data_IF_220883769432
#
_entry.id   IF_220883769432
#
_cell.length_a   1.000
_cell.length_b   1.000
_cell.length_c   1.000
_cell.angle_alpha   90.00
_cell.angle_beta   90.00
_cell.angle_gamma   90.00
#
_symmetry.space_group_name_H-M   'P 1'
#
loop_
_entity.id
_entity.type
_entity.pdbx_description
1 polymer ?
#
# COMPACT_ATOMS: atom_id res chain seq x y z
N UNK A 1 2.96 -13.39 24.99
CA UNK A 1 3.89 -13.42 23.47
C UNK A 1 5.22 -12.76 24.47
N UNK A 2 6.34 -13.51 24.59
CA UNK A 2 7.52 -13.18 25.51
C UNK A 2 8.67 -11.87 24.85
N UNK A 3 9.49 -10.95 25.45
CA UNK A 3 10.09 -10.47 24.86
C UNK A 3 11.31 -10.98 24.27
N UNK A 4 11.44 -12.21 24.57
CA UNK A 4 12.41 -12.96 23.73
C UNK A 4 11.95 -13.56 22.45
N UNK A 5 10.94 -14.46 22.68
CA UNK A 5 10.98 -14.84 21.64
C UNK A 5 10.63 -13.23 20.46
N UNK A 6 9.69 -12.66 20.81
CA UNK A 6 10.14 -11.35 19.73
C UNK A 6 11.28 -10.47 19.15
N UNK A 7 12.09 -10.87 19.91
CA UNK A 7 13.82 -10.27 19.68
C UNK A 7 14.35 -11.52 18.70
N UNK A 8 14.04 -12.82 19.21
CA UNK A 8 14.64 -13.67 18.26
C UNK A 8 13.73 -13.61 17.07
N UNK A 9 12.36 -13.34 16.61
CA UNK A 9 11.83 -13.37 15.47
C UNK A 9 12.43 -11.99 14.71
N UNK A 10 12.68 -10.67 15.10
CA UNK A 10 13.17 -9.34 14.70
C UNK A 10 14.41 -9.71 14.25
N UNK A 11 15.80 -10.40 15.30
CA UNK A 11 16.87 -10.68 14.53
C UNK A 11 16.77 -12.01 13.53
N UNK A 12 16.22 -12.95 13.03
CA UNK A 12 15.57 -13.81 12.40
C UNK A 12 15.13 -12.79 10.68
N UNK A 13 14.28 -12.28 10.97
CA UNK A 13 14.10 -11.14 10.21
C UNK A 13 15.31 -10.11 9.60
N UNK A 14 15.94 -9.36 10.41
CA UNK A 14 17.04 -8.91 9.78
C UNK A 14 18.23 -9.95 8.85
N UNK A 15 18.30 -10.75 9.88
CA UNK A 15 19.25 -12.15 8.94
C UNK A 15 18.60 -12.21 7.56
N UNK A 16 17.08 -12.68 7.52
CA UNK A 16 16.70 -13.03 6.02
C UNK A 16 16.74 -11.42 4.96
N UNK A 17 16.35 -10.59 5.79
CA UNK A 17 16.14 -9.30 4.94
C UNK A 17 18.06 -8.97 4.15
N UNK A 18 18.72 -9.64 4.75
CA UNK A 18 20.29 -8.96 4.61
C UNK A 18 20.28 -10.02 3.23
N UNK A 19 20.31 -11.24 4.04
CA UNK A 19 20.50 -12.46 2.73
C UNK A 19 19.89 -11.99 1.60
N UNK A 20 18.62 -11.84 1.45
CA UNK A 20 17.66 -11.37 0.44
C UNK A 20 18.23 -10.16 -0.33
N UNK A 21 18.69 -9.37 0.28
CA UNK A 21 19.40 -8.17 -0.36
C UNK A 21 20.61 -8.31 -1.18
N UNK A 22 21.77 -9.08 -0.20
CA UNK A 22 23.03 -9.49 -0.90
C UNK A 22 22.66 -10.50 -2.33
N UNK A 23 21.41 -11.93 -2.42
CA UNK A 23 21.64 -12.29 -3.02
C UNK A 23 20.74 -11.52 -4.57
N UNK A 24 20.29 -10.85 -4.45
CA UNK A 24 19.59 -9.78 -5.20
C UNK A 24 20.77 -8.86 -5.70
N UNK A 25 21.75 -8.35 -4.98
CA UNK A 25 22.59 -7.43 -5.49
C UNK A 25 23.48 -8.57 -6.29
N UNK A 26 23.97 -9.87 -6.08
CA UNK A 26 24.91 -10.57 -6.61
C UNK A 26 24.32 -11.15 -8.12
N UNK A 27 22.58 -11.22 -8.11
CA UNK A 27 22.09 -11.72 -9.31
C UNK A 27 21.98 -10.21 -9.81
N UNK A 28 21.88 -9.02 -9.30
CA UNK A 28 21.67 -7.80 -10.25
C UNK A 28 22.99 -7.80 -11.25
N UNK A 29 24.26 -8.02 -10.57
CA UNK A 29 25.48 -7.51 -11.32
C UNK A 29 25.53 -8.46 -12.91
N UNK A 30 24.92 -9.62 -12.89
CA UNK A 30 24.67 -10.41 -14.42
C UNK A 30 23.43 -9.81 -14.87
N UNK A 31 22.17 -9.30 -14.56
CA UNK A 31 21.17 -8.62 -15.40
C UNK A 31 21.52 -7.61 -16.09
N UNK A 32 21.35 -7.65 -17.59
CA UNK A 32 21.51 -6.23 -18.43
C UNK A 32 20.40 -5.50 -18.10
N UNK A 33 20.34 -4.71 -17.96
CA UNK A 33 19.84 -2.87 -18.17
C UNK A 33 18.46 -3.44 -18.16
N UNK A 34 18.52 -3.61 -19.49
CA UNK A 34 17.28 -3.61 -20.83
C UNK A 34 16.22 -4.93 -20.30
N UNK A 35 17.08 -5.52 -19.54
CA UNK A 35 15.91 -6.80 -18.90
C UNK A 35 15.42 -6.31 -17.40
N UNK A 36 15.97 -5.19 -16.73
CA UNK A 36 16.03 -4.37 -15.47
C UNK A 36 14.47 -3.39 -15.53
N UNK A 37 14.98 -2.72 -16.65
CA UNK A 37 14.09 -1.96 -17.53
C UNK A 37 12.84 -2.58 -17.70
N UNK A 38 12.30 -3.34 -18.26
CA UNK A 38 11.72 -4.06 -18.80
C UNK A 38 10.53 -4.56 -16.95
N UNK A 39 11.65 -4.81 -16.19
CA UNK A 39 10.89 -4.82 -14.74
C UNK A 39 10.67 -3.48 -13.75
N UNK A 40 11.42 -2.43 -14.26
CA UNK A 40 10.77 -1.12 -13.55
C UNK A 40 9.80 -0.91 -14.59
N UNK A 41 9.01 -0.95 -15.95
CA UNK A 41 8.07 -0.61 -16.41
C UNK A 41 7.10 -1.08 -15.70
N UNK A 42 7.34 -3.34 -15.55
CA UNK A 42 6.01 -3.59 -15.22
C UNK A 42 5.56 -3.05 -13.67
N UNK A 43 6.96 -2.75 -12.82
CA UNK A 43 6.00 -2.39 -11.41
C UNK A 43 5.72 -1.29 -11.52
N UNK A 44 6.07 0.03 -12.52
CA UNK A 44 5.14 0.94 -12.63
C UNK A 44 4.16 0.98 -12.92
N UNK A 45 3.51 0.12 -14.05
CA UNK A 45 2.03 -0.33 -14.25
C UNK A 45 1.29 -1.00 -13.09
N UNK A 46 1.88 -1.72 -12.23
CA UNK A 46 1.36 -2.38 -10.72
C UNK A 46 1.31 -1.21 -10.07
N UNK A 47 2.04 -0.13 -10.04
CA UNK A 47 1.93 0.79 -8.98
C UNK A 47 0.56 1.67 -9.78
N UNK A 48 0.39 2.14 -10.69
CA UNK A 48 -0.41 2.96 -11.21
C UNK A 48 -1.69 2.50 -10.84
N UNK A 49 -1.72 0.89 -11.18
CA UNK A 49 -3.46 0.59 -10.91
C UNK A 49 -3.66 0.53 -9.36
N UNK A 50 -2.85 0.33 -8.66
CA UNK A 50 -2.88 0.70 -7.44
C UNK A 50 -3.07 2.01 -7.13
N UNK A 51 -2.21 2.96 -7.66
CA UNK A 51 -2.66 4.56 -7.26
C UNK A 51 -4.53 4.64 -8.02
N UNK A 52 -4.70 4.26 -9.13
CA UNK A 52 -6.38 4.08 -9.47
C UNK A 52 -7.10 3.87 -8.19
N UNK A 53 -6.73 2.58 -8.01
CA UNK A 53 -8.03 1.61 -7.41
C UNK A 53 -7.72 2.64 -5.57
N UNK A 54 -6.80 3.03 -4.94
CA UNK A 54 -6.68 3.41 -3.79
C UNK A 54 -7.54 4.87 -4.04
N UNK A 55 -7.25 5.66 -5.24
CA UNK A 55 -7.53 6.84 -5.33
C UNK A 55 -9.01 6.79 -5.44
N UNK A 56 -9.68 5.73 -5.91
CA UNK A 56 -11.32 5.39 -5.98
C UNK A 56 -12.07 5.60 -4.59
N UNK A 57 -11.35 4.22 -4.12
CA UNK A 57 -11.47 4.39 -2.46
C UNK A 57 -11.82 5.49 -2.04
N UNK A 58 -10.54 6.31 -1.73
CA UNK A 58 -10.47 7.70 -1.61
C UNK A 58 -11.79 8.68 -1.97
N UNK A 59 -12.37 8.72 -2.67
CA UNK A 59 -13.28 9.34 -3.07
C UNK A 59 -14.49 8.99 -2.29
N UNK A 60 -14.86 7.10 -2.53
CA UNK A 60 -16.08 7.13 -1.25
C UNK A 60 -15.55 7.10 -0.37
N UNK A 61 -14.66 6.99 0.50
CA UNK A 61 -14.45 6.81 1.96
C UNK A 61 -14.66 8.39 2.72
N UNK A 62 -13.87 9.24 2.02
CA UNK A 62 -13.99 10.71 2.23
C UNK A 62 -15.43 11.25 2.45
N UNK A 63 -16.17 11.70 2.23
CA UNK A 63 -17.48 11.75 2.61
C UNK A 63 -18.10 10.73 3.45
N UNK A 64 -17.58 10.08 3.77
CA UNK A 64 -18.00 9.23 5.15
C UNK A 64 -17.52 9.81 5.86
N UNK A 65 -16.33 9.72 5.90
CA UNK A 65 -15.37 10.27 6.99
C UNK A 65 -15.85 11.73 7.80
N UNK A 66 -15.71 12.55 6.56
CA UNK A 66 -16.09 13.95 7.05
C UNK A 66 -17.36 13.75 8.11
N UNK A 67 -18.74 13.35 7.26
CA UNK A 67 -19.83 12.98 8.03
C UNK A 67 -19.50 12.55 9.33
N UNK A 68 -18.87 11.39 9.47
CA UNK A 68 -18.88 11.36 11.05
C UNK A 68 -17.95 12.12 11.57
N UNK A 69 -17.10 12.94 11.34
CA UNK A 69 -16.72 14.18 11.76
C UNK A 69 -17.24 15.16 12.34
N UNK A 70 -18.42 15.57 11.60
CA UNK A 70 -19.15 16.69 11.45
C UNK A 70 -20.15 15.93 12.20
N UNK A 71 -20.58 15.03 12.55
CA UNK A 71 -21.81 14.27 13.05
C UNK A 71 -21.14 13.87 15.02
N UNK A 72 -19.72 14.01 14.91
CA UNK A 72 -19.11 14.22 16.37
C UNK A 72 -18.62 15.53 16.77
N UNK A 73 -19.01 16.44 15.91
CA UNK A 73 -18.47 17.80 16.38
C UNK A 73 -19.63 18.44 16.77
N UNK A 74 -21.04 17.66 16.41
CA UNK A 74 -22.65 18.06 16.21
C UNK A 74 -23.35 17.38 17.57
N UNK A 75 -22.61 16.15 18.18
CA UNK A 75 -23.23 15.47 19.25
C UNK A 75 -23.03 16.33 20.55
N UNK A 76 -24.50 15.40 21.01
CA UNK A 76 -24.56 15.96 22.42
C UNK A 76 -23.55 15.57 23.20
N UNK A 77 -23.42 15.53 24.89
CA UNK A 77 -22.56 15.81 26.16
C UNK A 77 -22.60 13.98 25.83
N UNK A 78 -23.76 13.34 26.06
CA UNK A 78 -23.92 11.63 25.98
C UNK A 78 -23.43 11.02 24.75
N UNK A 79 -23.38 11.13 23.88
CA UNK A 79 -23.05 10.53 22.55
C UNK A 79 -21.54 10.65 21.96
N UNK A 80 -21.25 12.16 22.39
CA UNK A 80 -20.09 12.58 21.99
C UNK A 80 -18.73 11.71 21.81
N UNK A 81 -18.83 10.73 23.07
CA UNK A 81 -17.56 9.69 23.11
C UNK A 81 -17.76 8.70 21.59
N UNK A 82 -18.53 8.24 21.97
CA UNK A 82 -19.06 7.32 20.72
C UNK A 82 -19.00 7.80 19.44
N UNK A 83 -19.36 8.98 19.15
CA UNK A 83 -19.01 9.02 18.14
C UNK A 83 -18.17 10.09 17.41
N UNK A 84 -17.18 10.39 18.68
CA UNK A 84 -15.97 10.79 18.29
C UNK A 84 -14.38 9.32 18.09
N UNK A 85 -14.73 8.23 18.72
CA UNK A 85 -14.62 7.14 18.42
C UNK A 85 -14.63 6.70 17.20
N UNK A 86 -15.88 6.75 16.96
CA UNK A 86 -15.82 6.75 14.65
C UNK A 86 -15.38 7.33 14.25
N UNK A 87 -15.44 8.71 14.36
CA UNK A 87 -14.89 9.49 13.24
C UNK A 87 -13.00 9.58 13.06
N UNK A 88 -12.93 9.64 14.59
CA UNK A 88 -11.26 8.93 14.46
C UNK A 88 -11.12 7.37 13.54
N UNK A 89 -11.68 6.52 13.98
CA UNK A 89 -11.49 5.22 13.07
C UNK A 89 -11.42 5.17 11.54
N UNK A 90 -12.94 6.06 10.83
CA UNK A 90 -12.98 6.57 10.07
C UNK A 90 -12.06 7.26 9.49
N UNK A 91 -11.73 8.39 9.96
CA UNK A 91 -9.87 9.48 9.65
C UNK A 91 -8.99 8.22 9.58
N UNK A 92 -8.63 7.64 10.53
CA UNK A 92 -7.59 6.42 10.31
C UNK A 92 -7.86 5.52 8.61
N UNK A 93 -8.69 5.30 8.57
CA UNK A 93 -8.78 4.44 7.42
C UNK A 93 -8.84 5.36 6.18
N UNK A 94 -9.45 6.70 6.24
CA UNK A 94 -8.80 7.38 5.17
C UNK A 94 -7.01 7.97 5.12
N UNK A 95 -6.63 8.08 6.16
CA UNK A 95 -5.18 8.31 6.09
C UNK A 95 -4.78 7.19 5.63
N UNK A 96 -5.15 5.90 5.89
CA UNK A 96 -4.21 4.78 5.11
C UNK A 96 -4.38 4.74 4.00
N UNK A 97 -5.30 5.14 2.96
CA UNK A 97 -5.28 5.18 1.70
C UNK A 97 -4.55 6.60 1.24
N UNK A 98 -4.45 7.53 1.77
CA UNK A 98 -3.34 8.63 1.32
C UNK A 98 -1.81 7.87 1.76
N UNK A 99 -1.88 7.47 2.75
CA UNK A 99 -0.43 6.90 2.76
C UNK A 99 -0.06 5.91 1.47
N UNK A 100 -1.18 4.79 1.27
CA UNK A 100 -0.62 3.63 0.31
C UNK A 100 -0.28 4.64 -1.02
N UNK A 101 -1.40 6.01 -1.23
CA UNK A 101 -1.72 6.30 -2.70
C UNK A 101 -0.05 7.27 -3.00
N UNK A 102 0.63 7.76 -1.81
CA UNK A 102 1.56 8.81 -2.15
C UNK A 102 3.45 7.92 -1.90
N UNK A 103 3.18 6.71 -1.49
CA UNK A 103 3.75 5.26 -1.99
C UNK A 103 4.07 5.16 -3.36
N UNK A 104 2.72 5.12 -3.82
CA UNK A 104 2.58 4.65 -5.02
C UNK A 104 3.16 5.79 -6.06
N UNK A 105 3.03 6.84 -5.65
CA UNK A 105 3.53 8.11 -6.29
C UNK A 105 4.96 8.26 -6.42
N UNK A 106 5.51 7.81 -5.39
CA UNK A 106 7.38 7.75 -4.97
C UNK A 106 7.06 6.37 -5.76
N UNK A 107 6.85 5.47 -5.52
CA UNK A 107 7.37 4.37 -7.15
C UNK A 107 7.50 4.83 -8.23
N UNK A 108 6.10 4.93 -8.64
CA UNK A 108 6.12 6.32 -10.11
C UNK A 108 7.14 6.40 -10.46
N UNK A 109 7.76 7.80 -9.70
CA UNK A 109 8.59 9.01 -10.10
C UNK A 109 9.43 7.91 -10.21
N UNK A 110 10.30 7.43 -9.07
CA UNK A 110 11.70 6.87 -9.10
C UNK A 110 11.76 6.27 -10.27
N UNK A 111 10.25 5.12 -10.40
CA UNK A 111 10.80 4.22 -11.53
C UNK A 111 10.75 5.18 -13.07
N UNK A 112 10.76 6.61 -13.28
CA UNK A 112 10.39 7.61 -14.37
C UNK A 112 11.47 7.90 -14.48
N UNK A 113 12.36 7.96 -12.96
CA UNK A 113 13.86 8.98 -13.08
C UNK A 113 14.76 8.06 -13.35
N UNK A 114 14.83 6.48 -13.47
CA UNK A 114 16.06 5.82 -13.50
C UNK A 114 16.32 5.78 -14.96
N UNK A 115 15.41 5.94 -16.04
CA UNK A 115 16.27 6.01 -17.86
C UNK A 115 17.15 7.17 -17.38
N UNK A 116 16.71 8.39 -16.67
CA UNK A 116 17.59 9.86 -17.14
C UNK A 116 18.82 9.72 -16.25
N UNK A 117 18.56 8.87 -15.12
CA UNK A 117 19.67 8.64 -14.20
C UNK A 117 20.98 7.87 -15.40
N UNK A 118 19.88 6.78 -15.76
CA UNK A 118 21.33 5.78 -16.83
C UNK A 118 21.63 6.86 -18.27
N UNK A 119 20.72 7.78 -18.66
CA UNK A 119 21.82 8.21 -20.05
C UNK A 119 22.75 9.46 -19.24
N UNK A 120 22.37 10.17 -17.95
CA UNK A 120 23.56 11.09 -17.62
C UNK A 120 24.64 10.27 -17.01
N UNK A 121 24.74 8.80 -16.45
CA UNK A 121 25.92 8.21 -16.30
C UNK A 121 26.59 7.28 -17.47
N UNK A 122 25.60 7.35 -18.58
CA UNK A 122 26.00 7.29 -20.02
C UNK A 122 27.40 8.12 -20.72
N UNK A 123 27.02 9.28 -20.19
CA UNK A 123 27.87 10.40 -20.77
C UNK A 123 29.30 10.58 -19.95
N UNK A 124 29.58 9.85 -18.69
CA UNK A 124 30.19 10.15 -18.15
C UNK A 124 32.10 8.94 -18.10
N UNK A 125 31.73 8.27 -18.88
CA UNK A 125 32.67 6.83 -19.47
C UNK A 125 32.45 6.07 -18.42
N UNK A 126 32.10 6.26 -17.45
CA UNK A 126 32.38 5.53 -15.91
C UNK A 126 33.12 3.35 -16.31
N UNK A 127 33.78 3.17 -15.75
CA UNK A 127 34.39 2.29 -15.96
C UNK A 127 33.50 0.96 -15.51
N UNK A 128 34.05 -0.07 -16.37
CA UNK A 128 32.95 -1.28 -16.67
C UNK A 128 32.82 -1.97 -15.27
N UNK A 129 33.49 -1.89 -14.44
CA UNK A 129 33.37 -2.41 -13.14
C UNK A 129 32.39 -1.46 -11.92
N UNK A 130 32.14 -0.27 -12.25
CA UNK A 130 31.26 0.72 -11.98
C UNK A 130 30.04 0.23 -11.87
N UNK A 131 29.68 0.30 -13.66
CA UNK A 131 28.67 -0.16 -14.01
C UNK A 131 27.86 -1.40 -13.47
N UNK A 132 29.08 -2.56 -13.19
CA UNK A 132 28.42 -3.71 -12.63
C UNK A 132 27.76 -3.38 -11.47
N UNK A 133 28.53 -2.81 -10.34
CA UNK A 133 28.05 -2.39 -9.34
C UNK A 133 26.94 -1.84 -9.41
N UNK A 134 26.50 -0.51 -10.36
CA UNK A 134 25.28 -0.04 -10.20
C UNK A 134 24.00 -0.66 -10.64
N UNK A 135 24.40 -1.89 -11.83
CA UNK A 135 23.22 -2.84 -11.98
C UNK A 135 22.78 -3.60 -10.74
N UNK A 136 23.85 -3.90 -10.25
CA UNK A 136 23.39 -4.89 -8.63
C UNK A 136 22.52 -3.74 -7.63
N UNK A 137 22.76 -2.40 -8.00
CA UNK A 137 22.31 -1.82 -6.78
C UNK A 137 20.76 -1.42 -7.26
N UNK A 138 20.09 -1.70 -8.63
CA UNK A 138 19.33 -0.75 -9.18
C UNK A 138 18.39 -2.31 -9.02
N UNK A 139 18.93 -3.60 -9.23
CA UNK A 139 18.47 -4.51 -8.90
C UNK A 139 17.97 -5.43 -7.50
N UNK A 140 18.09 -4.18 -6.39
CA UNK A 140 18.45 -4.28 -5.15
C UNK A 140 17.21 -3.50 -4.50
N UNK A 141 17.23 -2.58 -5.22
CA UNK A 141 16.33 -1.50 -5.24
C UNK A 141 14.89 -1.61 -6.09
N UNK A 142 15.04 -2.40 -7.34
CA UNK A 142 13.77 -3.07 -7.72
C UNK A 142 12.95 -4.07 -7.05
N UNK A 143 13.98 -5.39 -6.03
CA UNK A 143 13.15 -6.22 -5.10
C UNK A 143 12.44 -5.44 -3.92
N UNK A 144 13.50 -4.64 -3.38
CA UNK A 144 12.88 -4.13 -2.77
C UNK A 144 11.64 -3.35 -2.80
N UNK A 145 11.70 -2.00 -3.78
CA UNK A 145 10.19 -1.76 -4.96
C UNK A 145 9.03 -3.26 -4.59
N UNK A 146 9.51 -4.15 -5.22
CA UNK A 146 8.28 -5.17 -5.58
C UNK A 146 7.84 -5.91 -4.09
N UNK A 147 8.74 -6.09 -3.13
CA UNK A 147 8.02 -6.78 -2.23
C UNK A 147 7.19 -5.73 -1.26
N UNK A 148 7.47 -3.83 -1.26
CA UNK A 148 6.53 -2.95 -1.11
C UNK A 148 5.10 -3.17 -2.04
N UNK A 149 5.22 -3.63 -2.54
CA UNK A 149 4.20 -3.28 -3.70
C UNK A 149 3.17 -4.19 -3.10
N UNK A 150 3.15 -5.70 -3.03
CA UNK A 150 2.89 -6.78 -3.31
C UNK A 150 2.36 -6.21 -1.72
N UNK A 151 2.96 -5.44 -0.57
CA UNK A 151 2.63 -5.24 0.59
C UNK A 151 1.29 -4.81 0.67
N UNK A 152 1.62 -3.06 -0.48
CA UNK A 152 0.16 -2.85 -0.58
C UNK A 152 -0.84 -3.30 -1.63
N UNK A 153 -0.91 -4.24 -2.26
CA UNK A 153 -1.76 -5.21 -2.92
C UNK A 153 -2.26 -5.78 -2.07
N UNK A 154 -1.42 -6.36 -1.06
CA UNK A 154 -2.20 -7.08 -0.03
C UNK A 154 -3.20 -6.24 0.94
N UNK A 155 -2.71 -5.06 0.84
CA UNK A 155 -3.61 -3.62 2.03
C UNK A 155 -4.86 -3.64 1.02
N UNK A 156 -4.53 -3.00 -0.36
CA UNK A 156 -5.81 -2.50 -1.17
C UNK A 156 -7.10 -3.63 -0.44
N UNK A 157 -6.57 -4.50 -1.26
CA UNK A 157 -7.27 -6.14 -1.40
C UNK A 157 -8.22 -6.32 -0.02
N UNK A 158 -7.24 -6.69 1.35
CA UNK A 158 -8.14 -6.37 2.53
C UNK A 158 -9.05 -5.22 2.44
N UNK A 159 -8.71 -4.46 2.65
CA UNK A 159 -9.53 -3.02 2.42
C UNK A 159 -10.56 -3.28 1.72
N UNK A 160 -10.63 -3.54 0.17
CA UNK A 160 -11.77 -4.54 -0.72
C UNK A 160 -12.36 -5.16 -0.28
N UNK A 161 -12.40 -6.19 0.26
CA UNK A 161 -12.72 -7.32 1.57
C UNK A 161 -13.40 -7.24 2.29
N UNK A 162 -12.98 -6.02 3.26
CA UNK A 162 -13.45 -5.58 3.84
C UNK A 162 -15.56 -4.66 3.78
N UNK A 163 -14.91 -3.78 2.89
CA UNK A 163 -16.17 -3.30 2.38
C UNK A 163 -17.05 -3.51 1.71
N UNK A 164 -16.67 -5.18 1.11
CA UNK A 164 -17.62 -6.12 0.40
C UNK A 164 -18.41 -6.89 1.63
N UNK A 165 -17.96 -7.04 2.38
CA UNK A 165 -18.17 -7.92 3.57
C UNK A 165 -19.42 -6.98 4.63
N UNK A 166 -18.83 -5.79 5.06
CA UNK A 166 -20.02 -4.59 5.65
C UNK A 166 -21.16 -4.24 4.51
N UNK A 167 -21.07 -4.80 2.86
CA UNK A 167 -22.07 -4.50 2.42
C UNK A 167 -23.50 -5.61 2.72
N UNK A 168 -23.04 -7.16 2.64
CA UNK A 168 -23.20 -7.90 2.64
C UNK A 168 -23.79 -7.88 4.09
N UNK A 169 -23.09 -7.69 5.42
CA UNK A 169 -23.70 -7.54 6.48
C UNK A 169 -25.20 -6.69 6.89
N UNK A 170 -25.25 -5.71 6.04
CA UNK A 170 -25.68 -4.27 5.98
C UNK A 170 -26.96 -4.88 4.70
N UNK A 171 -27.08 -5.13 4.37
CA UNK A 171 -27.91 -5.96 3.14
C UNK A 171 -28.73 -6.58 3.57
N UNK A 172 -28.02 -8.07 4.50
CA UNK A 172 -28.61 -8.95 5.13
C UNK A 172 -29.90 -8.30 6.46
N UNK A 173 -29.18 -7.13 7.08
CA UNK A 173 -29.85 -6.43 7.93
C UNK A 173 -31.01 -5.66 7.46
N UNK A 174 -31.18 -4.84 6.63
CA UNK A 174 -31.71 -4.28 5.87
C UNK A 174 -33.32 -5.32 5.33
N UNK A 175 -32.80 -6.58 4.78
CA UNK A 175 -33.87 -7.61 4.79
C UNK A 175 -34.59 -8.08 5.44
N UNK A 176 -33.92 -8.37 6.55
CA UNK A 176 -34.38 -9.03 7.91
C UNK A 176 -35.40 -7.64 8.98
N UNK A 177 -35.27 -6.79 8.49
CA UNK A 177 -35.71 -5.35 8.94
C UNK A 177 -37.23 -5.12 8.01
N UNK A 178 -36.75 -5.57 6.69
CA UNK A 178 -38.07 -4.86 5.73
C UNK A 178 -39.32 -6.38 6.49
N UNK A 179 -38.14 -7.61 6.32
CA UNK A 179 -39.29 -8.88 7.06
C UNK A 179 -39.89 -8.55 8.40
N UNK A 180 -39.66 -8.04 9.20
CA UNK A 180 -40.12 -7.78 9.94
C UNK A 180 -41.40 -6.46 10.28
N UNK A 181 -41.29 -5.73 9.11
CA UNK A 181 -42.05 -4.52 9.42
C UNK A 181 -43.05 -4.60 8.29
N UNK A 182 -43.14 -5.69 7.70
CA UNK A 182 -44.11 -6.52 6.77
C UNK A 182 -45.07 -7.25 7.96
N UNK A 183 -44.19 -7.90 9.05
CA UNK A 183 -45.05 -8.94 9.45
C UNK A 183 -46.04 -7.92 10.43
N UNK A 184 -45.56 -6.57 10.79
CA UNK A 184 -46.51 -6.04 11.90
C UNK A 184 -47.40 -5.21 11.25
N UNK A 185 -47.64 -5.27 9.48
CA UNK A 185 -48.75 -5.18 8.85
C UNK A 185 -49.76 -5.95 8.76
N UNK A 186 -49.76 -7.25 8.83
CA UNK A 186 -50.48 -7.93 9.04
C UNK A 186 -50.95 -8.46 10.71
#
# INVERSE_FOLDING_TARGET
MNAKTKKIGVIAGVLISIAFTVLLFLAGKSIDYSVQEKYFENIRTVASIIFGVTGAWLAITYPRALSSAIAAKNSDSSERETALKKAVEDSKTLTGFISTMIVSIIIIALSLCIPFIKEILGLFQWSLTAKSYFRGALYVLLGAITVIQLGLLGLTLKHTYGALTDLYANTAKAKIRNQRDRNKEF
#
